data_IF_941368311710
#
_entry.id   IF_941368311710
#
_cell.length_a   1.000
_cell.length_b   1.000
_cell.length_c   1.000
_cell.angle_alpha   90.00
_cell.angle_beta   90.00
_cell.angle_gamma   90.00
#
_symmetry.space_group_name_H-M   'P 1'
#
loop_
_entity.id
_entity.type
_entity.pdbx_description
1 polymer ?
#
# COMPACT_ATOMS: atom_id res chain seq x y z
N UNK A 1 2.69 65.19 38.62
CA UNK A 1 2.63 64.61 37.01
C UNK A 1 3.70 63.83 36.84
N UNK A 2 3.20 62.37 37.36
CA UNK A 2 4.23 61.45 37.19
C UNK A 2 3.53 60.02 38.02
N UNK A 3 3.04 59.51 37.22
CA UNK A 3 2.20 57.88 37.66
C UNK A 3 1.10 57.47 36.78
N UNK A 4 0.71 57.99 35.36
CA UNK A 4 -0.59 56.93 34.85
C UNK A 4 0.07 57.19 33.36
N UNK A 5 1.20 56.79 33.33
CA UNK A 5 2.16 56.02 32.01
C UNK A 5 2.67 54.48 32.50
N UNK A 6 2.79 54.04 33.35
CA UNK A 6 3.11 52.84 34.23
C UNK A 6 1.85 51.22 33.95
N UNK A 7 0.91 51.15 33.25
CA UNK A 7 -0.20 51.05 33.28
C UNK A 7 -0.56 50.41 31.37
N UNK A 8 0.55 50.19 31.01
CA UNK A 8 -0.13 50.10 29.46
C UNK A 8 1.09 49.06 28.80
N UNK A 9 1.69 48.23 29.87
CA UNK A 9 2.88 47.20 29.30
C UNK A 9 2.80 45.66 29.86
N UNK A 10 1.28 45.14 29.95
CA UNK A 10 1.06 44.01 30.04
C UNK A 10 0.09 43.32 29.40
N UNK A 11 -0.03 42.98 28.48
CA UNK A 11 -0.49 41.81 27.71
C UNK A 11 -0.08 41.78 26.35
N UNK A 12 0.95 40.86 26.21
CA UNK A 12 0.81 40.13 25.01
C UNK A 12 1.39 38.18 25.29
N UNK A 13 1.33 38.03 26.54
CA UNK A 13 1.83 37.13 26.80
C UNK A 13 0.74 35.96 26.49
N UNK A 14 -0.41 35.99 27.43
CA UNK A 14 -2.08 35.25 26.95
C UNK A 14 -1.99 34.81 25.09
N UNK A 15 -1.99 36.22 25.07
CA UNK A 15 -2.30 35.81 23.08
C UNK A 15 -1.20 34.72 22.12
N UNK A 16 0.08 34.80 23.17
CA UNK A 16 1.35 33.87 22.72
C UNK A 16 0.54 32.86 22.99
N UNK A 17 0.93 32.33 24.31
CA UNK A 17 0.33 30.74 24.83
C UNK A 17 -1.01 30.58 24.11
N UNK A 18 -1.88 31.02 23.45
CA UNK A 18 -3.18 30.58 23.13
C UNK A 18 -2.61 30.29 21.67
N UNK A 19 -1.87 31.37 21.06
CA UNK A 19 -1.51 30.74 19.82
C UNK A 19 -0.79 29.65 19.35
N UNK A 20 0.12 29.40 20.49
CA UNK A 20 1.34 28.47 20.59
C UNK A 20 0.33 26.88 20.32
N UNK A 21 -0.31 27.08 21.70
CA UNK A 21 -1.26 26.12 22.10
C UNK A 21 -2.19 25.52 20.68
N UNK A 22 -2.44 26.51 20.29
CA UNK A 22 -3.74 26.11 18.89
C UNK A 22 -2.69 25.15 17.59
N UNK A 23 -1.17 26.02 17.44
CA UNK A 23 -0.76 25.66 16.80
C UNK A 23 0.06 24.28 16.98
N UNK A 24 0.31 23.91 18.54
CA UNK A 24 0.72 22.44 18.51
C UNK A 24 -0.12 21.70 18.87
N UNK A 25 -1.91 21.70 18.68
CA UNK A 25 -2.59 21.20 18.72
C UNK A 25 -3.04 20.96 17.20
N UNK A 26 -2.97 21.76 15.76
CA UNK A 26 -3.13 21.12 14.40
C UNK A 26 -1.98 20.70 14.24
N UNK A 27 -0.50 20.81 14.46
CA UNK A 27 0.34 20.22 14.02
C UNK A 27 0.45 18.58 14.59
N UNK A 28 0.33 18.44 16.24
CA UNK A 28 -0.22 17.01 16.29
C UNK A 28 -1.30 16.30 15.76
N UNK A 29 -2.38 16.82 15.89
CA UNK A 29 -3.56 16.09 14.96
C UNK A 29 -3.72 15.95 13.35
N UNK A 30 -3.13 17.08 12.97
CA UNK A 30 -3.63 17.28 11.07
C UNK A 30 -2.15 17.01 10.35
N UNK A 31 -0.71 17.77 10.93
CA UNK A 31 -0.11 17.71 10.14
C UNK A 31 0.80 16.08 10.44
N UNK A 32 1.08 15.88 12.01
CA UNK A 32 1.92 14.39 11.98
C UNK A 32 1.15 13.05 11.37
N UNK A 33 -0.25 13.17 11.84
CA UNK A 33 -0.67 11.93 11.08
C UNK A 33 -0.38 12.00 9.84
N UNK A 34 -0.74 12.81 9.28
CA UNK A 34 -0.13 13.13 7.38
C UNK A 34 0.76 12.40 7.39
N UNK A 35 2.04 13.27 8.12
CA UNK A 35 3.49 12.89 7.34
C UNK A 35 3.69 11.49 7.65
N UNK A 36 3.01 10.60 8.88
CA UNK A 36 3.09 9.42 9.24
C UNK A 36 2.41 8.61 8.31
N UNK A 37 1.17 8.93 7.84
CA UNK A 37 0.47 8.07 7.08
C UNK A 37 1.75 8.01 5.88
N UNK A 38 1.84 9.06 5.42
CA UNK A 38 2.51 9.55 3.79
C UNK A 38 4.01 8.37 3.73
N UNK A 39 4.75 8.63 5.26
CA UNK A 39 6.19 8.23 5.15
C UNK A 39 6.09 6.65 5.24
N UNK A 40 4.51 5.93 5.94
CA UNK A 40 4.58 4.75 6.05
C UNK A 40 3.82 4.25 4.80
N UNK A 41 3.26 4.74 3.79
CA UNK A 41 2.67 4.51 2.54
C UNK A 41 3.89 4.37 1.77
N UNK A 42 4.94 5.14 1.81
CA UNK A 42 6.19 5.37 0.60
C UNK A 42 7.36 4.11 1.45
N UNK A 43 7.34 3.75 2.49
CA UNK A 43 7.86 2.79 3.16
C UNK A 43 7.66 1.18 2.21
N UNK A 44 6.07 1.26 2.66
CA UNK A 44 5.49 0.34 2.04
C UNK A 44 4.95 -0.09 0.66
N UNK A 45 5.15 1.02 0.07
CA UNK A 45 5.54 1.04 -1.42
C UNK A 45 7.08 0.53 -1.77
N UNK A 46 7.89 0.76 -1.35
CA UNK A 46 8.93 0.50 -0.88
C UNK A 46 9.71 -0.88 -1.32
N UNK A 47 9.02 -1.36 0.11
CA UNK A 47 8.73 -2.86 0.17
C UNK A 47 8.45 -3.41 -0.80
N UNK A 48 7.13 -3.34 -1.65
CA UNK A 48 7.09 -3.77 -2.42
C UNK A 48 7.31 -4.24 -3.72
N UNK A 49 8.07 -2.70 -3.95
CA UNK A 49 8.88 -2.60 -5.34
C UNK A 49 9.99 -3.51 -4.76
N UNK A 50 10.81 -3.71 -4.00
CA UNK A 50 11.86 -4.56 -3.40
C UNK A 50 11.51 -6.06 -3.60
N UNK A 51 10.32 -6.23 -2.89
CA UNK A 51 9.26 -7.78 -2.94
C UNK A 51 9.17 -8.01 -4.47
N UNK A 52 8.47 -7.64 -5.20
CA UNK A 52 8.35 -7.50 -6.76
C UNK A 52 10.12 -8.02 -7.71
N UNK A 53 10.90 -7.10 -7.49
CA UNK A 53 11.81 -7.34 -8.20
C UNK A 53 12.88 -8.65 -7.43
N UNK A 54 13.03 -8.80 -6.73
CA UNK A 54 13.48 -9.77 -6.30
C UNK A 54 12.61 -11.11 -6.79
N UNK A 55 11.18 -11.42 -6.86
CA UNK A 55 10.18 -12.29 -7.21
C UNK A 55 10.79 -12.72 -8.69
N UNK A 56 10.83 -11.21 -9.58
CA UNK A 56 11.33 -10.57 -11.06
C UNK A 56 12.70 -11.54 -11.56
N UNK A 57 13.33 -11.48 -10.67
CA UNK A 57 14.94 -12.22 -10.31
C UNK A 57 15.34 -13.66 -10.34
N UNK A 58 14.39 -13.79 -9.30
CA UNK A 58 13.77 -15.19 -8.84
C UNK A 58 13.39 -16.24 -10.48
N UNK A 59 12.72 -15.37 -10.97
CA UNK A 59 11.76 -16.47 -12.23
C UNK A 59 13.26 -16.26 -13.12
N UNK A 60 13.98 -15.32 -13.13
CA UNK A 60 14.75 -15.09 -14.69
C UNK A 60 15.66 -16.49 -13.98
N UNK A 61 16.02 -16.18 -13.21
CA UNK A 61 16.90 -17.15 -12.94
C UNK A 61 16.48 -18.66 -13.31
N UNK A 62 15.59 -18.70 -12.36
CA UNK A 62 15.09 -20.08 -12.52
C UNK A 62 14.73 -20.33 -14.30
N UNK A 63 14.25 -19.43 -15.00
CA UNK A 63 14.19 -19.79 -16.78
C UNK A 63 15.77 -20.20 -17.18
N UNK A 64 16.88 -19.36 -16.73
CA UNK A 64 18.59 -19.53 -17.21
C UNK A 64 18.71 -20.23 -16.85
N UNK A 65 18.55 -20.82 -15.19
CA UNK A 65 19.09 -22.30 -14.61
C UNK A 65 19.11 -23.33 -15.14
N UNK A 66 18.22 -23.21 -15.70
CA UNK A 66 17.17 -24.64 -16.72
C UNK A 66 17.79 -25.26 -17.58
N UNK A 67 18.18 -23.78 -18.09
CA UNK A 67 18.83 -24.27 -19.71
C UNK A 67 20.50 -24.49 -19.53
N UNK A 68 20.80 -23.97 -18.40
CA UNK A 68 22.46 -24.09 -18.43
C UNK A 68 22.78 -24.99 -17.67
N UNK A 69 21.91 -25.39 -16.49
CA UNK A 69 22.72 -26.44 -15.44
C UNK A 69 21.60 -27.30 -15.17
N UNK A 70 21.99 -28.41 -14.64
CA UNK A 70 21.06 -29.20 -14.22
C UNK A 70 19.92 -29.06 -12.89
N UNK A 71 18.68 -29.85 -13.62
CA UNK A 71 17.71 -29.30 -12.99
C UNK A 71 17.46 -29.66 -11.43
N UNK A 72 18.32 -30.55 -11.21
CA UNK A 72 18.20 -30.44 -9.95
C UNK A 72 19.12 -29.32 -8.53
N UNK A 73 20.29 -29.01 -9.15
CA UNK A 73 20.85 -28.02 -8.61
C UNK A 73 20.19 -27.10 -8.88
N UNK A 74 19.39 -26.26 -9.33
CA UNK A 74 18.49 -25.21 -9.99
C UNK A 74 17.52 -25.55 -8.86
N UNK A 75 16.83 -26.91 -8.80
CA UNK A 75 15.72 -26.80 -8.00
C UNK A 75 16.08 -26.83 -6.96
N UNK A 76 17.07 -27.37 -5.92
CA UNK A 76 17.61 -26.85 -4.26
C UNK A 76 17.98 -25.24 -4.11
N UNK A 77 18.64 -24.65 -5.15
CA UNK A 77 19.07 -23.56 -4.99
C UNK A 77 17.37 -22.20 -4.56
N UNK A 78 16.30 -22.74 -5.76
CA UNK A 78 14.92 -21.64 -5.98
C UNK A 78 14.29 -21.93 -4.94
N UNK A 79 14.27 -23.49 -4.36
CA UNK A 79 13.75 -23.41 -3.49
C UNK A 79 13.51 -22.94 -1.92
N UNK A 80 15.36 -22.86 -1.83
CA UNK A 80 15.91 -21.80 -0.75
C UNK A 80 15.73 -20.74 -0.64
N UNK A 81 16.14 -19.98 -2.06
CA UNK A 81 15.49 -18.62 -2.07
C UNK A 81 14.11 -18.26 -2.31
N UNK A 82 13.47 -19.01 -3.03
CA UNK A 82 11.75 -18.72 -2.89
C UNK A 82 11.12 -18.94 -1.65
N UNK A 83 11.66 -19.71 -0.52
CA UNK A 83 11.58 -19.90 0.94
C UNK A 83 11.64 -18.37 1.74
N UNK A 84 13.00 -18.16 1.80
CA UNK A 84 13.07 -17.06 2.51
C UNK A 84 12.36 -15.34 1.96
N UNK A 85 12.19 -15.27 0.43
CA UNK A 85 11.35 -14.66 0.13
C UNK A 85 9.89 -14.32 0.41
N UNK A 86 9.60 -15.82 0.38
CA UNK A 86 8.15 -16.09 0.73
C UNK A 86 7.80 -15.83 2.21
N UNK A 87 8.35 -16.37 3.14
CA UNK A 87 8.61 -15.94 4.64
C UNK A 87 8.60 -14.29 4.67
N UNK A 88 9.10 -13.71 4.36
CA UNK A 88 9.47 -12.53 4.45
C UNK A 88 8.31 -11.43 3.75
N UNK A 89 7.43 -11.82 2.40
CA UNK A 89 6.26 -11.92 2.23
C UNK A 89 5.00 -11.91 3.32
N UNK A 90 5.24 -12.92 3.49
CA UNK A 90 4.14 -13.14 4.85
C UNK A 90 4.42 -12.42 6.18
N UNK A 91 5.47 -12.12 6.66
CA UNK A 91 5.93 -11.34 7.64
C UNK A 91 5.64 -9.88 7.48
N UNK A 92 5.94 -9.43 6.43
CA UNK A 92 5.36 -8.22 5.57
C UNK A 92 4.05 -7.67 5.97
N UNK A 93 3.32 -8.79 5.25
CA UNK A 93 2.42 -9.11 5.44
C UNK A 93 1.36 -9.02 6.87
N UNK A 94 1.63 -9.79 7.43
CA UNK A 94 1.10 -9.72 8.67
C UNK A 94 1.62 -9.13 9.68
N UNK A 95 2.97 -8.05 9.38
CA UNK A 95 3.37 -7.07 10.48
C UNK A 95 2.26 -5.22 10.02
N UNK A 96 2.03 -5.55 9.00
CA UNK A 96 1.42 -3.96 7.88
C UNK A 96 0.18 -3.91 7.31
N UNK A 97 -0.50 -5.33 7.16
CA UNK A 97 -1.41 -4.98 6.84
C UNK A 97 -2.64 -4.84 7.61
N UNK A 98 -2.82 -4.51 8.58
CA UNK A 98 -3.77 -3.33 9.84
C UNK A 98 -3.63 -1.96 9.74
N UNK A 99 -2.17 -1.69 9.72
CA UNK A 99 -1.56 -0.27 9.20
C UNK A 99 -2.17 0.18 7.93
N UNK A 100 -2.05 -0.41 6.61
CA UNK A 100 -2.57 -0.36 5.13
C UNK A 100 -4.06 -0.69 5.45
N UNK A 101 -4.69 -1.10 6.42
CA UNK A 101 -6.20 -0.99 6.31
C UNK A 101 -6.88 0.32 6.46
N UNK A 102 -5.82 0.52 7.96
CA UNK A 102 -6.48 2.13 8.45
C UNK A 102 -5.96 3.20 7.27
N UNK A 103 -4.99 2.91 6.59
CA UNK A 103 -4.70 4.05 5.56
C UNK A 103 -5.86 4.04 4.66
N UNK A 104 -6.09 2.74 4.16
CA UNK A 104 -6.85 2.94 3.04
C UNK A 104 -8.46 3.63 3.98
N UNK A 105 -9.06 3.17 4.97
CA UNK A 105 -10.28 3.47 5.58
C UNK A 105 -10.32 5.06 5.44
N UNK A 106 -8.89 5.85 6.04
CA UNK A 106 -8.48 7.02 6.20
C UNK A 106 -9.03 7.53 4.89
N UNK A 107 -8.00 7.07 4.00
CA UNK A 107 -7.84 8.04 2.58
C UNK A 107 -9.67 7.93 1.84
N UNK A 108 -10.34 6.81 1.97
CA UNK A 108 -11.90 6.52 1.50
C UNK A 108 -12.25 7.27 2.30
N UNK A 109 -12.60 8.01 3.49
CA UNK A 109 -12.94 8.72 4.07
C UNK A 109 -12.94 10.18 3.46
N UNK A 110 -11.72 10.44 3.30
CA UNK A 110 -11.27 12.05 2.71
C UNK A 110 -11.80 12.03 0.98
N UNK A 111 -11.42 10.91 0.71
CA UNK A 111 -12.09 10.86 -0.42
C UNK A 111 -13.59 11.44 -0.58
N UNK A 112 -14.72 10.81 0.28
CA UNK A 112 -15.56 10.84 0.07
C UNK A 112 -16.37 12.39 0.58
N UNK A 113 -15.27 12.91 1.86
CA UNK A 113 -15.83 14.28 1.84
C UNK A 113 -15.36 15.08 1.29
N UNK A 114 -14.56 15.11 0.51
CA UNK A 114 -14.24 16.06 -0.94
C UNK A 114 -15.12 15.83 -1.89
N UNK A 115 -15.93 14.64 -2.57
CA UNK A 115 -16.79 14.55 -3.00
C UNK A 115 -18.06 15.13 -2.38
N UNK A 116 -18.48 14.89 -1.27
CA UNK A 116 -19.50 15.57 -0.43
C UNK A 116 -19.07 17.28 -0.91
N UNK A 117 -18.38 17.91 -0.60
CA UNK A 117 -18.00 19.31 -0.79
C UNK A 117 -18.26 19.89 -2.38
N UNK A 118 -17.45 19.03 -2.91
CA UNK A 118 -17.81 19.17 -4.85
C UNK A 118 -19.40 19.37 -5.16
N UNK A 119 -19.82 18.22 -4.39
CA UNK A 119 -21.31 18.55 -4.53
C UNK A 119 -22.22 19.26 -3.89
N UNK A 120 -21.82 20.32 -3.24
CA UNK A 120 -22.14 20.81 -2.24
C UNK A 120 -23.32 20.85 -1.47
N UNK A 121 -23.43 19.23 -0.85
CA UNK A 121 -23.59 18.95 0.41
C UNK A 121 -23.45 19.71 1.68
N UNK A 122 -22.18 20.45 1.81
CA UNK A 122 -22.17 21.11 2.80
C UNK A 122 -22.07 22.48 2.44
N UNK A 123 -22.96 23.45 2.90
CA UNK A 123 -23.11 24.52 2.60
C UNK A 123 -22.28 25.73 3.38
N UNK A 124 -21.46 25.27 4.61
CA UNK A 124 -20.74 26.19 5.49
C UNK A 124 -19.68 26.02 5.30
N UNK A 125 -18.95 25.61 4.92
CA UNK A 125 -17.39 25.44 4.16
C UNK A 125 -16.32 26.75 4.86
N UNK A 126 -15.94 26.93 4.96
CA UNK A 126 -14.19 27.77 5.35
C UNK A 126 -13.60 27.96 4.17
N UNK A 127 -13.24 28.91 3.60
CA UNK A 127 -12.09 29.14 1.80
C UNK A 127 -10.95 27.99 2.48
N UNK A 128 -10.31 28.08 3.68
CA UNK A 128 -9.45 27.93 4.18
C UNK A 128 -8.77 26.22 4.03
N UNK A 129 -10.41 25.64 4.12
CA UNK A 129 -10.76 24.05 4.61
C UNK A 129 -10.83 23.50 3.59
N UNK A 130 -11.61 24.38 2.33
CA UNK A 130 -11.66 23.52 0.74
C UNK A 130 -10.25 23.88 0.11
N UNK A 131 -9.46 24.63 0.27
CA UNK A 131 -7.78 24.68 0.14
C UNK A 131 -7.27 23.87 0.64
N UNK A 132 -7.05 23.27 1.62
CA UNK A 132 -6.66 22.26 2.65
C UNK A 132 -7.26 20.84 1.94
N UNK A 133 -8.19 21.04 1.57
CA UNK A 133 -8.91 19.45 1.09
C UNK A 133 -8.16 18.99 0.04
N UNK A 134 -8.38 20.74 -1.06
CA UNK A 134 -7.87 20.59 -2.53
C UNK A 134 -6.12 19.61 -2.92
N UNK A 135 -5.36 20.07 -1.67
CA UNK A 135 -3.92 19.67 -1.81
C UNK A 135 -3.89 18.50 -1.34
N UNK A 136 -4.35 18.06 0.06
CA UNK A 136 -3.81 17.00 0.93
C UNK A 136 -4.98 15.86 0.39
N UNK A 137 -5.77 15.82 -0.44
CA UNK A 137 -6.67 14.48 -1.03
C UNK A 137 -6.17 14.21 -2.45
N UNK A 138 -5.23 14.98 -3.63
CA UNK A 138 -4.99 14.17 -4.27
C UNK A 138 -3.63 13.11 -3.86
N UNK A 139 -2.61 13.51 -2.94
CA UNK A 139 -1.66 13.21 -2.34
C UNK A 139 -2.26 11.70 -1.50
N UNK A 140 -2.76 12.08 -0.51
CA UNK A 140 -3.41 10.82 -0.22
C UNK A 140 -4.31 9.52 -1.38
N UNK A 141 -4.71 9.77 -2.59
CA UNK A 141 -5.38 9.45 -3.31
C UNK A 141 -4.22 8.44 -3.96
N UNK A 142 -3.08 9.71 -4.40
CA UNK A 142 -1.96 9.12 -5.05
C UNK A 142 -1.31 7.67 -4.37
N UNK A 143 -1.38 7.98 -2.80
CA UNK A 143 -0.19 6.95 -2.20
C UNK A 143 -1.64 5.80 -1.67
N UNK A 144 -2.92 6.04 -1.85
CA UNK A 144 -3.74 4.63 -1.48
C UNK A 144 -3.51 4.00 -2.98
N UNK A 145 -3.79 4.26 -4.28
CA UNK A 145 -3.35 4.19 -5.35
C UNK A 145 -1.72 3.44 -6.21
N UNK A 146 -1.35 4.22 -5.21
CA UNK A 146 0.54 3.73 -5.19
C UNK A 146 0.14 2.38 -4.00
N UNK A 147 -0.25 1.95 -3.37
CA UNK A 147 0.40 1.07 -2.33
C UNK A 147 -0.78 -0.20 -2.91
N UNK A 148 -2.02 0.02 -3.40
CA UNK A 148 -2.66 -1.45 -4.04
C UNK A 148 -2.25 -0.97 -5.73
N UNK A 149 -1.37 -0.57 -6.29
CA UNK A 149 -0.89 -1.11 -7.33
C UNK A 149 0.40 -1.81 -7.51
N UNK A 150 1.12 -1.24 -6.49
CA UNK A 150 2.71 -2.33 -6.57
C UNK A 150 2.34 -3.70 -5.46
N UNK A 151 1.40 -3.37 -4.28
CA UNK A 151 0.93 -4.49 -3.81
C UNK A 151 0.55 -5.87 -5.17
N UNK A 152 -0.38 -5.13 -5.55
CA UNK A 152 -0.96 -6.02 -6.94
C UNK A 152 -0.06 -6.73 -7.72
N UNK A 153 1.36 -6.29 -7.88
CA UNK A 153 2.26 -5.94 -8.76
C UNK A 153 3.27 -7.62 -8.07
N UNK A 154 3.04 -7.07 -7.09
CA UNK A 154 3.84 -8.29 -6.13
C UNK A 154 3.21 -9.48 -6.57
N UNK A 155 2.05 -9.86 -6.24
CA UNK A 155 0.98 -11.25 -6.68
C UNK A 155 1.04 -11.74 -8.09
N UNK A 156 1.68 -10.20 -8.98
CA UNK A 156 1.63 -11.18 -10.55
C UNK A 156 3.18 -11.31 -10.63
N UNK A 157 4.17 -10.85 -9.61
CA UNK A 157 5.55 -11.45 -10.34
C UNK A 157 5.40 -12.80 -9.67
N UNK A 158 4.49 -13.06 -8.26
CA UNK A 158 4.76 -14.75 -7.69
C UNK A 158 4.06 -15.03 -8.93
N UNK A 159 2.95 -14.80 -9.32
CA UNK A 159 2.78 -15.77 -9.99
C UNK A 159 3.27 -16.20 -11.11
N UNK A 160 3.59 -15.29 -11.85
CA UNK A 160 4.61 -15.43 -13.18
C UNK A 160 6.05 -16.35 -13.06
N UNK A 161 6.23 -16.33 -11.59
CA UNK A 161 7.16 -17.33 -11.40
C UNK A 161 6.50 -18.65 -11.06
N UNK A 162 5.69 -19.08 -10.34
CA UNK A 162 4.88 -20.06 -10.29
C UNK A 162 4.35 -20.63 -11.39
N UNK A 163 4.29 -20.01 -13.03
CA UNK A 163 3.90 -20.27 -14.10
C UNK A 163 5.04 -20.81 -14.53
N UNK A 164 6.04 -20.03 -14.35
CA UNK A 164 7.61 -20.47 -15.02
C UNK A 164 7.88 -22.08 -14.19
N UNK A 165 7.92 -22.10 -13.14
CA UNK A 165 7.98 -23.39 -12.47
C UNK A 165 6.83 -24.40 -12.59
N UNK A 166 5.70 -23.96 -13.20
CA UNK A 166 4.84 -25.28 -13.61
C UNK A 166 5.14 -25.73 -14.82
N UNK A 167 5.99 -25.12 -15.77
CA UNK A 167 6.36 -25.43 -16.97
C UNK A 167 7.49 -26.10 -17.21
N UNK A 168 8.51 -26.00 -16.25
CA UNK A 168 9.62 -26.78 -15.91
C UNK A 168 9.12 -27.81 -15.26
N UNK A 169 8.18 -27.84 -14.41
CA UNK A 169 7.99 -29.04 -13.80
C UNK A 169 7.36 -30.32 -14.53
N UNK A 170 6.76 -29.33 -15.62
CA UNK A 170 5.73 -30.46 -16.69
C UNK A 170 7.03 -30.73 -17.79
N UNK A 171 7.96 -30.11 -18.37
CA UNK A 171 9.19 -30.70 -18.41
C UNK A 171 9.96 -31.64 -18.18
N UNK A 172 10.42 -31.75 -16.76
CA UNK A 172 10.77 -32.49 -15.86
C UNK A 172 10.05 -33.40 -15.80
N UNK A 173 8.82 -33.66 -15.60
CA UNK A 173 7.95 -34.54 -15.65
C UNK A 173 8.14 -35.97 -16.78
N UNK A 174 8.69 -35.34 -18.04
CA UNK A 174 8.66 -35.89 -19.33
C UNK A 174 9.85 -36.77 -19.39
N UNK A 175 10.73 -36.81 -18.60
CA UNK A 175 12.11 -37.39 -18.18
C UNK A 175 12.16 -38.34 -17.10
N UNK A 176 12.56 -39.65 -16.96
CA UNK A 176 12.77 -40.69 -16.14
C UNK A 176 13.76 -40.00 -15.10
N UNK A 177 15.08 -39.48 -15.43
CA UNK A 177 15.96 -38.93 -14.83
C UNK A 177 15.82 -37.77 -13.82
N UNK A 178 14.83 -36.88 -14.00
CA UNK A 178 14.61 -35.68 -13.49
C UNK A 178 13.28 -35.12 -12.62
N UNK A 179 12.51 -36.81 -12.85
CA UNK A 179 11.22 -36.75 -12.56
C UNK A 179 11.15 -36.24 -11.01
N UNK A 180 12.00 -37.15 -10.37
CA UNK A 180 11.99 -36.93 -9.28
C UNK A 180 12.42 -35.28 -8.63
N UNK A 181 12.94 -34.64 -9.25
CA UNK A 181 13.01 -33.17 -9.03
C UNK A 181 11.97 -32.38 -9.09
N UNK A 182 11.14 -32.83 -10.35
CA UNK A 182 10.11 -31.75 -11.47
C UNK A 182 9.11 -32.51 -9.82
N UNK A 183 9.03 -33.75 -9.08
CA UNK A 183 7.62 -34.00 -8.07
C UNK A 183 8.15 -33.38 -6.76
N UNK A 184 9.22 -32.79 -6.26
CA UNK A 184 9.79 -32.12 -5.29
C UNK A 184 9.19 -30.67 -5.38
N UNK A 185 9.59 -30.08 -6.32
CA UNK A 185 9.11 -28.74 -7.18
C UNK A 185 7.62 -28.75 -6.87
N UNK A 186 6.98 -29.69 -7.08
CA UNK A 186 5.27 -29.81 -7.09
C UNK A 186 4.93 -29.87 -5.81
N UNK A 187 5.45 -31.04 -5.43
CA UNK A 187 4.92 -30.46 -3.82
C UNK A 187 5.54 -29.52 -2.80
N UNK A 188 6.23 -28.82 -3.16
CA UNK A 188 6.70 -27.67 -2.55
C UNK A 188 6.18 -26.42 -3.14
N UNK A 189 5.83 -26.40 -4.65
CA UNK A 189 4.65 -25.26 -4.96
C UNK A 189 3.43 -25.52 -3.84
N UNK A 190 2.57 -26.58 -4.03
CA UNK A 190 1.35 -26.68 -3.14
C UNK A 190 1.38 -26.68 -1.98
N UNK A 191 2.78 -26.56 -1.68
CA UNK A 191 2.72 -26.51 -0.01
C UNK A 191 3.07 -24.55 0.55
N UNK A 192 3.16 -24.30 -0.55
CA UNK A 192 3.51 -22.40 -0.48
C UNK A 192 1.98 -21.89 -0.69
N UNK A 193 1.26 -21.34 0.12
CA UNK A 193 0.46 -20.31 -0.37
C UNK A 193 0.55 -19.07 -1.44
N UNK A 194 -0.36 -18.21 -1.88
CA UNK A 194 0.14 -17.42 -3.24
C UNK A 194 0.37 -16.21 -2.18
N UNK A 195 1.66 -15.36 -2.76
CA UNK A 195 2.10 -13.99 -2.08
C UNK A 195 0.82 -13.11 -2.44
N UNK A 196 -0.06 -12.61 -1.54
CA UNK A 196 -0.99 -11.66 -1.78
C UNK A 196 -1.40 -11.19 -0.60
N UNK A 197 -0.73 -9.64 -0.74
CA UNK A 197 -0.83 -8.51 -0.08
C UNK A 197 -2.36 -8.00 0.58
N UNK A 198 -2.69 -7.94 1.35
CA UNK A 198 -4.30 -7.28 1.32
C UNK A 198 -4.21 -6.27 2.96
N UNK A 199 -5.41 -5.71 3.01
CA UNK A 199 -5.73 -4.86 4.19
C UNK A 199 -6.57 -5.95 4.84
N UNK A 200 -6.19 -6.31 5.94
CA UNK A 200 -6.63 -7.27 7.02
C UNK A 200 -7.13 -8.46 6.96
N UNK A 201 -6.71 -9.08 5.49
CA UNK A 201 -7.92 -10.28 4.74
C UNK A 201 -8.76 -9.48 4.27
N UNK A 202 -9.30 -8.54 4.72
CA UNK A 202 -10.82 -7.76 4.76
C UNK A 202 -10.85 -7.37 2.76
N UNK A 203 -10.00 -6.82 2.13
CA UNK A 203 -9.75 -6.99 0.57
C UNK A 203 -8.45 -7.21 0.09
N UNK A 204 -7.69 -7.74 -0.93
CA UNK A 204 -7.10 -8.28 -1.50
C UNK A 204 -6.67 -7.19 -2.65
N UNK A 205 -5.25 -6.42 -2.11
CA UNK A 205 -5.16 -5.55 -3.08
C UNK A 205 -4.55 -6.06 -4.77
N UNK A 206 -5.82 -6.08 -5.39
CA UNK A 206 -5.66 -6.23 -6.78
C UNK A 206 -5.73 -5.32 -7.88
N UNK A 207 -5.28 -5.57 -9.34
CA UNK A 207 -5.79 -4.46 -10.41
C UNK A 207 -7.17 -3.98 -10.19
N UNK A 208 -8.17 -5.56 -10.11
CA UNK A 208 -9.50 -5.54 -9.86
C UNK A 208 -10.15 -4.13 -8.93
N UNK A 209 -9.78 -4.13 -7.83
CA UNK A 209 -9.98 -3.78 -6.62
C UNK A 209 -9.19 -2.16 -7.13
N UNK A 210 -8.18 -1.86 -7.60
CA UNK A 210 -8.39 -0.59 -7.86
C UNK A 210 -9.60 -0.17 -8.80
N UNK A 211 -9.78 -1.07 -9.95
CA UNK A 211 -11.07 -0.67 -10.97
C UNK A 211 -12.25 0.05 -9.75
N UNK A 212 -12.78 -1.13 -9.09
CA UNK A 212 -13.64 -1.58 -8.53
C UNK A 212 -14.00 -0.34 -7.64
N UNK A 213 -12.76 0.09 -6.94
CA UNK A 213 -12.89 1.23 -5.93
C UNK A 213 -13.43 2.98 -6.48
N UNK A 214 -12.45 2.64 -8.03
CA UNK A 214 -12.92 4.24 -8.40
C UNK A 214 -13.98 4.12 -9.39
N UNK A 215 -14.41 2.88 -9.79
CA UNK A 215 -15.96 2.71 -10.30
C UNK A 215 -16.73 3.19 -8.88
N UNK A 216 -17.00 2.50 -7.87
CA UNK A 216 -17.31 2.72 -6.75
C UNK A 216 -17.67 4.50 -5.83
N UNK A 217 -16.37 5.02 -6.06
CA UNK A 217 -16.46 6.62 -6.04
C UNK A 217 -17.47 7.33 -7.65
N UNK A 218 -17.33 6.82 -8.65
CA UNK A 218 -17.65 7.45 -9.68
C UNK A 218 -19.22 7.28 -9.13
N UNK A 219 -20.23 6.08 -9.19
CA UNK A 219 -20.90 5.35 -9.30
C UNK A 219 -21.84 6.49 -7.58
N UNK A 220 -21.12 6.16 -6.78
CA UNK A 220 -21.72 6.88 -5.27
C UNK A 220 -22.33 8.47 -5.32
N UNK A 221 -20.83 8.93 -6.55
CA UNK A 221 -21.20 10.51 -6.62
C UNK A 221 -22.20 10.96 -7.84
N UNK A 222 -23.02 9.67 -8.73
CA UNK A 222 -23.21 10.14 -9.68
C UNK A 222 -24.99 9.62 -8.94
N UNK A 223 -24.79 8.91 -8.19
CA UNK A 223 -26.46 8.77 -7.40
C UNK A 223 -26.65 10.02 -6.65
N UNK A 224 -25.36 10.63 -5.54
CA UNK A 224 -25.55 12.01 -4.75
C UNK A 224 -26.01 13.13 -5.72
N UNK A 225 -25.50 13.06 -7.10
CA UNK A 225 -26.26 14.08 -7.65
C UNK A 225 -27.70 13.86 -8.07
N UNK A 226 -27.81 12.85 -8.38
CA UNK A 226 -29.47 12.35 -8.56
C UNK A 226 -30.38 12.62 -7.18
N UNK A 227 -29.99 12.44 -6.15
CA UNK A 227 -30.69 13.16 -5.39
C UNK A 227 -31.28 14.32 -4.80
N UNK A 228 -30.17 15.45 -5.73
CA UNK A 228 -30.39 16.49 -5.90
C UNK A 228 -31.53 17.07 -7.16
#
# INVERSE_FOLDING_TARGET
MFNDALFKLNYPSELSFKTIFVMFYFTSTKVLPLIVSILFSLFYISVCIFLSRILRECGQRLKLGCKSAGIKQVSDRFIAEYTDVHRFACDIESSLSLQVLAICVTNFAELFAIFAIVLRFYPFESTAFIIEKAFISPINFTSLFGIAYFASEVQREDQEVRRALKEIMYISSLSKETWKSGEIMRRFIKSKENIVFSAWRVFNFSRGFLLASAGTIVSYNLLLLQLQ
#
